data_IF_505684124345
#
_entry.id   IF_505684124345
#
_cell.length_a   1.000
_cell.length_b   1.000
_cell.length_c   1.000
_cell.angle_alpha   90.00
_cell.angle_beta   90.00
_cell.angle_gamma   90.00
#
_symmetry.space_group_name_H-M   'P 1'
#
loop_
_entity.id
_entity.type
_entity.pdbx_description
1 polymer ?
#
# COMPACT_ATOMS: atom_id res chain seq x y z
N UNK A 1 -74.50 7.82 -41.75
CA UNK A 1 -74.88 8.01 -40.24
C UNK A 1 -73.70 8.57 -39.78
N UNK A 2 -73.99 9.89 -38.40
CA UNK A 2 -72.80 10.39 -38.35
C UNK A 2 -71.72 10.45 -37.06
N UNK A 3 -70.72 11.24 -37.54
CA UNK A 3 -69.65 11.42 -36.15
C UNK A 3 -69.42 11.26 -34.95
N UNK A 4 -68.39 11.05 -34.57
CA UNK A 4 -67.94 11.62 -33.58
C UNK A 4 -66.10 11.40 -33.65
N UNK A 5 -65.39 12.66 -34.24
CA UNK A 5 -64.22 12.84 -33.35
C UNK A 5 -63.90 13.05 -31.73
N UNK A 6 -62.90 12.39 -31.38
CA UNK A 6 -62.27 13.11 -30.25
C UNK A 6 -60.93 12.72 -29.87
N UNK A 7 -60.49 14.33 -30.21
CA UNK A 7 -58.71 15.05 -30.03
C UNK A 7 -58.62 14.32 -28.75
N UNK A 8 -57.27 13.59 -28.48
CA UNK A 8 -56.57 13.77 -26.95
C UNK A 8 -55.18 13.61 -27.26
N UNK A 9 -54.36 15.09 -27.72
CA UNK A 9 -52.65 15.28 -27.52
C UNK A 9 -52.63 15.21 -25.95
N UNK A 10 -51.88 14.27 -25.61
CA UNK A 10 -51.06 14.63 -24.75
C UNK A 10 -49.26 14.13 -24.65
N UNK A 11 -48.58 15.05 -24.52
CA UNK A 11 -47.50 15.00 -24.55
C UNK A 11 -46.57 13.86 -23.67
N UNK A 12 -45.35 13.77 -24.42
CA UNK A 12 -43.94 13.24 -22.88
C UNK A 12 -44.68 12.82 -21.65
N UNK A 13 -43.88 11.34 -21.12
CA UNK A 13 -42.50 11.44 -20.24
C UNK A 13 -42.43 10.32 -20.18
N UNK A 14 -40.80 10.22 -20.17
CA UNK A 14 -40.29 9.55 -19.87
C UNK A 14 -39.82 8.55 -19.28
N UNK A 15 -40.36 7.45 -18.89
CA UNK A 15 -39.91 6.41 -18.02
C UNK A 15 -39.13 5.25 -18.61
N UNK A 16 -37.95 5.36 -18.88
CA UNK A 16 -37.06 4.27 -19.11
C UNK A 16 -36.64 3.81 -17.96
N UNK A 17 -37.45 2.67 -17.19
CA UNK A 17 -37.59 2.41 -16.00
C UNK A 17 -35.73 2.08 -15.53
N UNK A 18 -35.70 2.66 -14.83
CA UNK A 18 -34.36 2.44 -13.48
C UNK A 18 -34.66 1.34 -12.68
N UNK A 19 -34.44 0.15 -13.76
CA UNK A 19 -34.04 -1.61 -12.87
C UNK A 19 -32.77 -1.27 -12.14
N UNK A 20 -33.61 -0.96 -11.06
CA UNK A 20 -32.69 -1.16 -9.47
C UNK A 20 -32.30 -2.63 -9.51
N UNK A 21 -30.61 -2.94 -10.04
CA UNK A 21 -30.06 -4.07 -10.10
C UNK A 21 -30.54 -4.04 -8.76
N UNK A 22 -30.82 -4.89 -8.42
CA UNK A 22 -30.52 -5.42 -6.52
C UNK A 22 -28.95 -6.49 -6.60
N UNK A 23 -28.40 -6.31 -5.69
CA UNK A 23 -26.75 -6.23 -5.17
C UNK A 23 -26.72 -8.09 -5.35
N UNK A 24 -25.42 -8.52 -5.89
CA UNK A 24 -25.60 -9.81 -6.04
C UNK A 24 -25.68 -10.62 -4.54
N UNK A 25 -27.22 -11.63 -4.29
CA UNK A 25 -27.73 -12.34 -3.39
C UNK A 25 -26.60 -12.92 -2.86
N UNK A 26 -25.82 -13.72 -3.97
CA UNK A 26 -24.15 -14.71 -3.06
C UNK A 26 -23.68 -14.08 -2.82
N UNK A 27 -23.27 -12.79 -2.85
CA UNK A 27 -22.32 -11.79 -2.14
C UNK A 27 -23.01 -11.45 -0.79
N UNK A 28 -24.20 -10.88 -0.96
CA UNK A 28 -24.69 -10.50 0.62
C UNK A 28 -24.78 -11.65 1.54
N UNK A 29 -24.82 -13.19 1.17
CA UNK A 29 -24.70 -14.01 1.87
C UNK A 29 -24.23 -14.21 2.61
N UNK A 30 -22.85 -14.19 1.35
CA UNK A 30 -21.56 -14.16 1.63
C UNK A 30 -20.46 -13.38 3.12
N UNK A 31 -21.01 -11.97 2.83
CA UNK A 31 -20.81 -11.16 3.85
C UNK A 31 -21.43 -11.48 5.37
N UNK A 32 -22.69 -11.50 5.29
CA UNK A 32 -23.50 -12.33 5.98
C UNK A 32 -23.19 -12.85 6.98
N UNK A 33 -22.40 -13.94 6.70
CA UNK A 33 -21.51 -14.76 7.41
C UNK A 33 -20.36 -13.89 8.33
N UNK A 34 -19.85 -12.98 7.82
CA UNK A 34 -18.82 -12.23 8.29
C UNK A 34 -19.62 -10.77 9.41
N UNK A 35 -20.87 -10.62 9.26
CA UNK A 35 -21.34 -9.09 9.82
C UNK A 35 -21.27 -8.24 8.89
N UNK A 36 -20.96 -8.51 7.71
CA UNK A 36 -20.32 -7.32 7.00
C UNK A 36 -21.62 -6.66 5.51
N UNK A 37 -22.34 -7.07 6.02
CA UNK A 37 -24.18 -6.73 5.15
C UNK A 37 -23.84 -5.14 4.94
N UNK A 38 -23.60 -4.36 5.68
CA UNK A 38 -23.84 -3.11 6.06
C UNK A 38 -22.41 -2.51 4.49
N UNK A 39 -21.56 -2.77 3.68
CA UNK A 39 -20.88 -2.74 2.87
C UNK A 39 -21.95 -2.41 1.37
N UNK A 40 -23.16 -2.91 1.51
CA UNK A 40 -24.51 -2.98 0.46
C UNK A 40 -25.55 -1.87 0.81
N UNK A 41 -24.65 -1.10 2.27
CA UNK A 41 -25.88 -0.17 2.57
C UNK A 41 -26.33 1.15 1.97
N UNK A 42 -25.31 1.40 0.55
CA UNK A 42 -25.55 2.79 -0.14
C UNK A 42 -25.35 2.43 -1.27
N UNK A 43 -26.03 0.59 -1.65
CA UNK A 43 -26.03 0.05 -3.01
C UNK A 43 -27.30 0.93 -4.34
N UNK A 44 -28.18 1.56 -3.58
CA UNK A 44 -28.85 2.34 -4.29
C UNK A 44 -28.89 3.73 -4.62
N UNK A 45 -27.58 4.16 -4.33
CA UNK A 45 -26.96 5.35 -4.48
C UNK A 45 -26.29 5.04 -5.48
N UNK A 46 -25.02 4.13 -5.72
CA UNK A 46 -24.42 3.81 -6.75
C UNK A 46 -24.90 3.79 -7.85
N UNK A 47 -24.08 4.29 -9.19
CA UNK A 47 -23.70 4.36 -10.50
C UNK A 47 -24.02 2.75 -10.82
N UNK A 48 -24.43 2.02 -12.29
CA UNK A 48 -23.73 0.41 -12.45
C UNK A 48 -21.91 0.50 -12.43
N UNK A 49 -21.56 1.42 -13.13
CA UNK A 49 -20.19 1.03 -13.02
C UNK A 49 -19.64 1.19 -11.72
N UNK A 50 -19.97 1.94 -10.49
CA UNK A 50 -19.61 1.70 -9.30
C UNK A 50 -19.78 0.79 -8.17
N UNK A 51 -21.64 0.16 -8.97
CA UNK A 51 -21.10 -1.20 -8.54
C UNK A 51 -20.44 -2.09 -8.90
N UNK A 52 -20.36 -2.53 -10.05
CA UNK A 52 -19.74 -3.60 -11.50
C UNK A 52 -18.22 -3.13 -10.33
N UNK A 53 -17.23 -1.72 -9.91
CA UNK A 53 -16.43 -2.07 -9.12
C UNK A 53 -16.29 -2.60 -7.65
N UNK A 54 -17.54 -2.22 -6.72
CA UNK A 54 -17.62 -2.89 -5.51
C UNK A 54 -18.10 -4.57 -5.34
N UNK A 55 -18.39 -4.87 -6.56
CA UNK A 55 -18.45 -6.20 -6.65
C UNK A 55 -16.86 -7.11 -7.08
N UNK A 56 -16.72 -5.93 -8.14
CA UNK A 56 -15.03 -6.73 -8.35
C UNK A 56 -14.18 -7.08 -7.18
N UNK A 57 -13.93 -5.63 -6.15
CA UNK A 57 -13.43 -5.71 -4.72
C UNK A 57 -13.63 -6.59 -4.27
N UNK A 58 -14.92 -6.47 -3.61
CA UNK A 58 -14.92 -7.51 -2.49
C UNK A 58 -15.19 -9.16 -2.98
N UNK A 59 -15.15 -9.55 -4.26
CA UNK A 59 -14.85 -10.87 -4.83
C UNK A 59 -13.39 -11.24 -4.54
N UNK A 60 -12.28 -10.42 -4.97
CA UNK A 60 -11.02 -9.91 -5.08
C UNK A 60 -10.67 -10.48 -3.15
N UNK A 61 -11.46 -10.07 -2.56
CA UNK A 61 -11.09 -10.08 -0.96
C UNK A 61 -11.15 -11.95 -0.48
N UNK A 62 -10.27 -11.92 0.44
CA UNK A 62 -10.50 -13.60 1.41
C UNK A 62 -10.87 -12.97 2.57
N UNK A 63 -12.39 -13.52 2.65
CA UNK A 63 -13.10 -12.82 3.54
C UNK A 63 -12.99 -13.83 4.82
N UNK A 64 -12.31 -15.40 4.57
CA UNK A 64 -11.93 -16.06 6.05
C UNK A 64 -10.61 -15.48 6.48
N UNK A 65 -9.59 -15.21 5.48
CA UNK A 65 -8.20 -14.51 6.03
C UNK A 65 -8.47 -13.76 6.88
N UNK A 66 -9.16 -12.42 6.53
CA UNK A 66 -9.18 -10.98 6.92
C UNK A 66 -9.89 -11.11 8.36
N UNK A 67 -11.09 -12.02 8.15
CA UNK A 67 -11.56 -12.24 9.81
C UNK A 67 -10.85 -13.00 10.45
N UNK A 68 -9.96 -13.64 10.32
CA UNK A 68 -9.18 -14.41 11.16
C UNK A 68 -8.03 -13.51 11.73
N UNK A 69 -7.20 -12.44 10.81
CA UNK A 69 -6.63 -11.90 10.93
C UNK A 69 -7.02 -10.58 11.97
N UNK A 70 -8.13 -10.29 11.60
CA UNK A 70 -8.69 -9.17 12.68
C UNK A 70 -9.54 -9.91 13.94
N UNK A 71 -9.60 -11.06 14.14
CA UNK A 71 -9.51 -12.16 15.67
C UNK A 71 -8.93 -11.92 16.21
N UNK A 72 -7.50 -12.51 15.74
CA UNK A 72 -6.08 -12.56 16.28
C UNK A 72 -6.03 -11.83 17.05
N UNK A 73 -5.94 -10.29 15.61
CA UNK A 73 -5.12 -8.51 16.27
C UNK A 73 -6.25 -8.43 17.64
N UNK A 74 -7.93 -8.62 17.55
CA UNK A 74 -8.15 -7.73 18.85
C UNK A 74 -7.77 -9.25 20.35
N UNK A 75 -7.48 -10.33 19.57
CA UNK A 75 -7.72 -11.33 21.30
C UNK A 75 -6.32 -11.07 21.27
N UNK A 76 -5.00 -10.40 20.87
CA UNK A 76 -3.37 -10.34 20.92
C UNK A 76 -3.47 -9.26 22.19
N UNK A 77 -4.28 -8.19 22.26
CA UNK A 77 -4.24 -7.01 23.06
C UNK A 77 -4.62 -7.57 24.74
N UNK A 78 -5.38 -8.96 24.87
CA UNK A 78 -5.10 -9.68 26.23
C UNK A 78 -4.40 -10.98 26.51
N UNK A 79 -3.25 -10.80 26.07
CA UNK A 79 -2.39 -11.83 26.62
C UNK A 79 -1.39 -10.98 27.38
N UNK A 80 -1.33 -11.64 28.76
CA UNK A 80 -0.36 -11.18 29.90
C UNK A 80 1.22 -10.83 28.98
N UNK A 81 2.22 -9.28 29.39
CA UNK A 81 3.15 -8.87 28.27
C UNK A 81 4.12 -9.92 28.76
N UNK A 82 4.74 -10.54 27.71
CA UNK A 82 5.99 -11.57 27.88
C UNK A 82 6.99 -10.98 28.65
N UNK A 83 7.80 -11.72 28.90
CA UNK A 83 9.26 -11.21 30.03
C UNK A 83 10.22 -10.23 28.74
N UNK A 84 10.57 -9.53 28.36
CA UNK A 84 11.25 -8.99 27.53
C UNK A 84 12.48 -9.43 28.02
N UNK A 85 13.77 -10.34 27.61
CA UNK A 85 14.49 -10.52 28.06
C UNK A 85 15.87 -9.92 26.89
N UNK A 86 16.82 -9.56 27.20
CA UNK A 86 17.89 -8.91 26.10
C UNK A 86 18.66 -10.19 25.53
N UNK A 87 18.68 -9.72 24.45
CA UNK A 87 19.84 -10.43 23.51
C UNK A 87 20.62 -11.38 24.00
N UNK A 88 21.22 -12.12 24.04
CA UNK A 88 22.27 -12.27 24.98
C UNK A 88 23.89 -12.13 23.56
N UNK A 89 24.84 -11.10 24.87
CA UNK A 89 25.91 -10.44 24.38
C UNK A 89 26.63 -11.22 23.28
N UNK A 90 26.93 -12.57 23.22
CA UNK A 90 27.26 -13.30 22.52
C UNK A 90 26.80 -13.17 20.32
N UNK A 91 25.59 -13.06 20.60
CA UNK A 91 24.73 -12.74 19.48
C UNK A 91 24.28 -11.40 19.00
N UNK A 92 25.63 -10.68 19.56
CA UNK A 92 25.17 -9.15 19.36
C UNK A 92 26.79 -8.90 19.11
N UNK A 93 26.70 -8.09 17.72
CA UNK A 93 27.83 -7.28 17.27
C UNK A 93 27.59 -5.63 16.66
N UNK A 94 28.04 -4.88 17.80
CA UNK A 94 27.94 -3.53 17.74
C UNK A 94 29.29 -2.87 16.95
N UNK A 95 29.26 -1.85 15.74
CA UNK A 95 30.04 -1.54 14.88
C UNK A 95 31.45 -1.14 15.43
N UNK A 96 31.36 -0.17 16.82
CA UNK A 96 32.14 0.49 17.26
C UNK A 96 32.93 0.07 18.31
N UNK A 97 32.92 -1.51 18.69
CA UNK A 97 33.55 -2.40 19.55
C UNK A 97 34.50 -3.00 18.27
N UNK A 98 34.46 -3.28 17.52
CA UNK A 98 35.08 -4.28 16.49
C UNK A 98 36.48 -3.52 16.29
N UNK A 99 37.64 -5.00 16.52
CA UNK A 99 38.60 -4.54 15.83
C UNK A 99 38.62 -4.29 14.52
N UNK A 100 39.72 -3.99 13.80
CA UNK A 100 40.19 -3.84 11.95
C UNK A 100 40.18 -4.97 11.65
N UNK A 101 39.89 -5.99 11.94
CA UNK A 101 40.36 -7.16 11.29
C UNK A 101 39.34 -7.56 11.30
N UNK A 102 38.46 -8.28 11.85
CA UNK A 102 37.24 -8.65 12.22
C UNK A 102 36.26 -7.96 11.12
N UNK A 103 36.01 -6.42 10.82
CA UNK A 103 35.49 -5.49 10.15
C UNK A 103 36.01 -5.81 8.67
N UNK A 104 37.40 -5.88 8.12
CA UNK A 104 38.25 -6.17 7.13
C UNK A 104 37.47 -7.84 6.49
N UNK A 105 37.59 -8.59 7.69
CA UNK A 105 37.13 -10.53 7.32
C UNK A 105 35.13 -10.50 6.88
N UNK A 106 34.59 -9.68 7.17
CA UNK A 106 33.03 -9.32 6.90
C UNK A 106 32.66 -8.58 5.87
N UNK A 107 34.12 -7.75 5.34
CA UNK A 107 33.53 -6.47 4.42
C UNK A 107 34.21 -7.71 3.04
N UNK A 108 35.73 -8.74 3.53
CA UNK A 108 35.80 -9.59 2.14
C UNK A 108 34.65 -10.47 2.29
N UNK A 109 33.55 -10.81 3.19
CA UNK A 109 33.10 -12.05 2.96
C UNK A 109 31.79 -11.48 2.07
N UNK A 110 31.26 -10.18 2.29
CA UNK A 110 30.03 -9.76 1.97
C UNK A 110 30.71 -9.64 0.78
N UNK A 111 31.54 -8.64 0.19
CA UNK A 111 31.90 -8.83 -1.30
C UNK A 111 32.09 -10.02 -1.91
N UNK A 112 32.58 -11.54 -1.61
CA UNK A 112 32.41 -12.11 -1.88
C UNK A 112 30.81 -13.25 -1.84
N UNK A 113 30.18 -12.63 -1.52
CA UNK A 113 28.76 -12.79 -1.82
C UNK A 113 28.05 -11.90 -2.85
N UNK A 114 28.29 -11.20 -2.86
CA UNK A 114 28.53 -9.88 -4.22
C UNK A 114 28.65 -10.87 -5.30
N UNK A 115 29.94 -11.21 -5.31
CA UNK A 115 30.68 -11.93 -6.66
C UNK A 115 30.22 -13.47 -7.39
N UNK A 116 29.39 -14.04 -5.97
CA UNK A 116 29.02 -15.17 -5.95
C UNK A 116 27.60 -15.52 -6.31
N UNK A 117 27.04 -13.90 -6.97
CA UNK A 117 25.29 -13.94 -7.08
C UNK A 117 24.69 -13.84 -5.78
N UNK A 118 24.63 -13.95 -4.94
CA UNK A 118 23.72 -14.25 -3.57
C UNK A 118 23.56 -13.40 -2.55
N UNK A 119 23.37 -12.24 -3.22
CA UNK A 119 23.17 -10.85 -2.18
C UNK A 119 21.84 -10.68 -3.12
N UNK A 120 20.69 -10.29 -2.52
CA UNK A 120 19.37 -9.92 -3.20
C UNK A 120 18.95 -8.51 -2.44
N UNK A 121 19.01 -7.33 -2.55
CA UNK A 121 18.20 -6.26 -2.02
C UNK A 121 16.59 -6.42 -1.77
N UNK A 122 15.62 -6.53 -0.98
CA UNK A 122 14.51 -5.89 -0.77
C UNK A 122 13.97 -4.34 -0.17
N UNK A 123 13.78 -3.68 -1.49
CA UNK A 123 13.49 -2.51 -0.99
C UNK A 123 11.98 -2.32 -0.74
N UNK A 124 11.23 -2.03 0.51
CA UNK A 124 10.39 -1.75 1.20
C UNK A 124 9.80 -0.60 0.89
N UNK A 125 9.42 0.12 -0.18
CA UNK A 125 8.57 1.53 -1.01
C UNK A 125 7.11 1.27 -0.74
N UNK A 126 6.22 0.47 -0.22
CA UNK A 126 4.88 0.39 -0.13
C UNK A 126 4.40 1.56 0.67
N UNK A 127 4.86 2.33 1.27
CA UNK A 127 4.18 3.65 2.56
C UNK A 127 3.65 4.43 1.68
N UNK A 128 2.26 4.41 2.53
CA UNK A 128 1.10 5.42 2.21
C UNK A 128 1.73 6.46 2.72
N UNK A 129 2.37 7.74 2.24
CA UNK A 129 2.33 9.01 2.89
C UNK A 129 1.47 10.04 3.00
N UNK A 130 0.62 9.23 4.48
CA UNK A 130 -1.00 10.48 4.02
C UNK A 130 -1.32 11.57 4.48
N UNK A 131 0.28 12.20 5.37
CA UNK A 131 0.54 13.48 6.04
C UNK A 131 1.20 14.35 4.94
N UNK A 132 1.86 14.42 3.75
CA UNK A 132 2.22 15.07 3.06
C UNK A 132 1.84 14.82 1.54
N UNK A 133 0.70 15.59 1.23
CA UNK A 133 0.72 16.16 -0.21
C UNK A 133 1.91 15.41 -1.34
N UNK A 134 1.32 14.52 -2.54
CA UNK A 134 2.32 14.36 -4.13
C UNK A 134 3.39 14.84 -4.22
N UNK A 135 4.28 13.57 -3.31
CA UNK A 135 5.47 13.69 -4.19
C UNK A 135 6.10 12.28 -4.19
N UNK A 136 6.24 12.12 -5.24
CA UNK A 136 7.02 10.57 -5.62
C UNK A 136 8.39 10.42 -5.08
N UNK A 137 8.27 10.41 -3.88
CA UNK A 137 9.51 9.50 -2.93
C UNK A 137 11.10 9.60 -3.26
N UNK A 138 11.33 9.00 -4.55
CA UNK A 138 12.61 9.05 -5.80
C UNK A 138 12.90 10.26 -6.25
N UNK A 139 12.26 11.82 -5.47
CA UNK A 139 12.97 12.50 -6.02
C UNK A 139 13.59 14.03 -5.18
N UNK A 140 13.35 13.36 -3.89
CA UNK A 140 13.14 15.01 -2.89
C UNK A 140 14.88 14.89 -2.34
N UNK A 141 16.16 14.06 -2.74
CA UNK A 141 17.23 14.24 -2.20
C UNK A 141 18.20 14.81 -3.35
N UNK A 142 17.54 16.01 -4.08
CA UNK A 142 17.87 16.85 -5.58
C UNK A 142 19.44 17.17 -5.08
N UNK A 143 20.45 16.42 -5.66
CA UNK A 143 21.47 16.53 -6.92
C UNK A 143 22.24 18.40 -6.63
N UNK A 144 22.09 18.88 -5.48
CA UNK A 144 22.59 20.27 -5.05
C UNK A 144 23.86 20.04 -4.11
N UNK A 145 24.22 18.59 -3.18
CA UNK A 145 24.84 18.66 -2.41
C UNK A 145 26.07 18.13 -3.32
N UNK A 146 26.07 17.61 -4.67
CA UNK A 146 26.98 16.66 -5.17
C UNK A 146 27.75 17.66 -5.94
N UNK A 147 27.37 19.01 -6.89
CA UNK A 147 27.33 19.71 -7.59
C UNK A 147 28.48 20.61 -7.01
N UNK A 148 27.77 20.98 -5.56
CA UNK A 148 29.19 21.59 -4.18
C UNK A 148 30.19 20.80 -4.16
N UNK A 149 30.13 19.65 -4.00
CA UNK A 149 30.76 18.99 -3.48
C UNK A 149 32.32 18.73 -4.62
N UNK A 150 31.82 18.64 -6.15
CA UNK A 150 32.55 18.80 -6.92
C UNK A 150 33.20 19.94 -7.69
N UNK A 151 32.61 20.87 -7.19
CA UNK A 151 33.24 22.53 -7.25
C UNK A 151 34.52 22.30 -6.16
N UNK A 152 34.48 21.70 -4.79
CA UNK A 152 34.72 22.52 -3.96
C UNK A 152 36.19 21.48 -4.22
N UNK A 153 36.31 20.35 -4.93
CA UNK A 153 37.35 19.29 -5.18
C UNK A 153 38.29 20.29 -6.03
N UNK A 154 37.77 20.40 -7.70
CA UNK A 154 38.11 21.31 -8.14
C UNK A 154 38.84 22.34 -7.71
N UNK A 155 38.27 23.24 -6.88
CA UNK A 155 39.33 24.11 -6.53
C UNK A 155 40.07 24.14 -5.27
N UNK A 156 40.05 22.78 -4.83
CA UNK A 156 41.19 22.46 -4.30
C UNK A 156 42.38 21.85 -4.69
N UNK A 157 42.02 21.23 -5.97
CA UNK A 157 43.24 20.39 -6.78
C UNK A 157 43.74 22.00 -7.70
N UNK A 158 43.38 23.26 -8.20
CA UNK A 158 43.41 24.28 -8.23
C UNK A 158 44.48 24.85 -7.70
N UNK A 159 44.72 24.78 -6.19
CA UNK A 159 45.61 25.73 -5.41
C UNK A 159 46.24 24.73 -4.75
N UNK A 160 47.19 23.73 -5.44
CA UNK A 160 48.06 22.73 -4.95
C UNK A 160 48.68 21.94 -6.17
N UNK A 161 49.55 22.93 -6.82
CA UNK A 161 50.94 22.53 -7.47
C UNK A 161 51.76 24.33 -7.16
N UNK A 162 52.74 24.75 -6.16
CA UNK A 162 53.54 24.77 -6.22
C UNK A 162 54.42 24.30 -5.22
N UNK A 163 55.99 24.17 -5.09
CA UNK A 163 56.61 23.43 -3.82
C UNK A 163 56.72 24.74 -2.64
#
# INVERSE_FOLDING_TARGET
MRETQSEGESNNNNNSGSWTQQPPQALLERLKDYGQEDAFALWDELSADERSFLVKDIESLDLPRIDRIIRCSLQSHSLPAAAIEPVTESSVSTVEERTLEEGERWWKMGLKGISDGKLAVLLLSGGQVLLFFFVNQSCFIGFHSLLLRKQLWKKKNSLGVSS
#
